data_IF_785396569025
#
_entry.id   IF_785396569025
#
_cell.length_a   1.000
_cell.length_b   1.000
_cell.length_c   1.000
_cell.angle_alpha   90.00
_cell.angle_beta   90.00
_cell.angle_gamma   90.00
#
_symmetry.space_group_name_H-M   'P 1'
#
loop_
_entity.id
_entity.type
_entity.pdbx_description
1 polymer ?
#
# COMPACT_ATOMS: atom_id res chain seq x y z
N UNK A 1 -11.02 -17.92 26.49
CA UNK A 1 -11.54 -17.04 26.80
C UNK A 1 -10.95 -15.36 26.35
N UNK A 2 -9.64 -15.30 26.28
CA UNK A 2 -8.76 -14.45 25.86
C UNK A 2 -9.16 -13.50 24.33
N UNK A 3 -9.10 -14.51 23.40
CA UNK A 3 -9.60 -14.67 22.42
C UNK A 3 -10.92 -13.92 21.89
N UNK A 4 -11.88 -14.30 22.33
CA UNK A 4 -13.18 -13.64 23.14
C UNK A 4 -13.64 -12.39 23.16
N UNK A 5 -12.08 -11.93 24.38
CA UNK A 5 -12.27 -10.83 25.06
C UNK A 5 -11.39 -9.66 23.95
N UNK A 6 -10.57 -10.19 22.77
CA UNK A 6 -10.15 -9.31 22.56
C UNK A 6 -10.94 -9.05 21.02
N UNK A 7 -11.72 -10.09 20.54
CA UNK A 7 -12.87 -9.95 19.69
C UNK A 7 -13.78 -8.92 19.71
N UNK A 8 -14.18 -9.38 20.86
CA UNK A 8 -15.27 -7.53 21.70
C UNK A 8 -14.50 -6.77 22.11
N UNK A 9 -13.48 -6.72 21.97
CA UNK A 9 -12.55 -5.25 22.04
C UNK A 9 -12.49 -4.60 20.88
N UNK A 10 -12.40 -5.74 20.17
CA UNK A 10 -12.36 -5.36 18.41
C UNK A 10 -13.54 -4.77 18.40
N UNK A 11 -15.02 -5.52 18.26
CA UNK A 11 -15.55 -5.63 17.59
C UNK A 11 -16.46 -4.06 18.14
N UNK A 12 -16.43 -3.40 20.44
CA UNK A 12 -16.87 -2.29 20.38
C UNK A 12 -16.05 -0.81 19.28
N UNK A 13 -14.64 -1.37 19.66
CA UNK A 13 -13.64 -0.39 18.80
C UNK A 13 -14.03 0.06 17.39
N UNK A 14 -14.89 -1.05 16.77
CA UNK A 14 -15.13 -1.18 15.07
C UNK A 14 -16.66 -0.32 15.38
N UNK A 15 -17.62 -0.50 16.10
CA UNK A 15 -19.05 0.31 16.52
C UNK A 15 -18.25 1.29 16.88
N UNK A 16 -17.83 2.31 17.96
CA UNK A 16 -17.09 3.52 18.22
C UNK A 16 -16.78 4.36 17.00
N UNK A 17 -15.96 3.54 16.80
CA UNK A 17 -15.43 4.33 15.05
C UNK A 17 -16.45 3.88 13.76
N UNK A 18 -17.37 3.26 13.81
CA UNK A 18 -18.19 3.61 12.57
C UNK A 18 -19.05 4.90 13.09
N UNK A 19 -19.52 5.09 14.36
CA UNK A 19 -20.19 6.21 14.56
C UNK A 19 -19.18 7.28 14.60
N UNK A 20 -18.21 7.48 14.65
CA UNK A 20 -17.06 8.75 14.61
C UNK A 20 -16.21 8.75 13.30
N UNK A 21 -16.30 8.07 12.62
CA UNK A 21 -15.25 7.37 11.39
C UNK A 21 -13.73 7.66 11.82
N UNK A 22 -13.52 7.01 13.07
CA UNK A 22 -12.30 6.54 13.06
C UNK A 22 -11.52 5.47 12.84
N UNK A 23 -11.37 4.70 12.20
CA UNK A 23 -10.62 3.19 11.40
C UNK A 23 -8.97 3.46 11.92
N UNK A 24 -8.56 4.78 12.45
CA UNK A 24 -6.99 4.83 12.89
C UNK A 24 -7.17 4.82 13.79
N UNK A 25 -7.83 5.12 15.05
CA UNK A 25 -7.79 4.18 16.64
C UNK A 25 -8.16 3.09 16.37
N UNK A 26 -8.65 2.33 15.59
CA UNK A 26 -8.42 0.85 15.48
C UNK A 26 -7.21 0.60 15.33
N UNK A 27 -6.74 0.80 13.89
CA UNK A 27 -5.29 0.59 13.30
C UNK A 27 -3.95 0.92 14.16
N UNK A 28 -3.95 2.37 14.65
CA UNK A 28 -3.31 2.50 15.99
C UNK A 28 -3.29 1.31 16.97
N UNK A 29 -4.22 1.32 17.94
CA UNK A 29 -4.02 0.08 19.26
C UNK A 29 -4.52 -0.58 18.38
N UNK A 30 -4.78 -1.60 17.44
CA UNK A 30 -4.24 -3.15 16.88
C UNK A 30 -3.02 -2.53 16.87
N UNK A 31 -2.00 -1.91 16.38
CA UNK A 31 -0.42 -2.04 16.20
C UNK A 31 0.17 -1.45 17.68
N UNK A 32 -0.52 -0.74 19.02
CA UNK A 32 -0.43 -0.49 19.91
C UNK A 32 -0.51 -2.10 21.05
N UNK A 33 -1.82 -3.36 20.61
CA UNK A 33 -2.48 -4.00 21.09
C UNK A 33 -1.07 -5.05 20.70
N UNK A 34 -0.39 -5.37 19.44
CA UNK A 34 0.10 -6.22 18.67
C UNK A 34 1.35 -6.12 19.44
N UNK A 35 1.92 -4.47 20.08
CA UNK A 35 3.19 -4.71 19.89
C UNK A 35 4.30 -4.47 18.92
N UNK A 36 4.32 -3.41 18.18
CA UNK A 36 4.33 -2.60 16.85
C UNK A 36 6.00 -3.75 16.72
N UNK A 37 6.93 -3.80 17.75
CA UNK A 37 7.72 -4.90 17.28
C UNK A 37 7.60 -5.99 17.05
N UNK A 38 6.93 -6.58 17.57
CA UNK A 38 5.87 -8.04 16.91
C UNK A 38 5.84 -8.60 15.45
N UNK A 39 5.43 -7.00 14.84
CA UNK A 39 4.56 -7.39 13.65
C UNK A 39 5.10 -7.78 12.46
N UNK A 40 6.61 -7.01 12.46
CA UNK A 40 7.64 -6.51 11.94
C UNK A 40 8.85 -7.31 11.75
N UNK A 41 8.93 -7.83 12.85
CA UNK A 41 10.44 -8.46 13.03
C UNK A 41 11.45 -7.23 12.80
N UNK A 42 11.13 -5.90 12.22
CA UNK A 42 12.24 -4.88 11.89
C UNK A 42 12.61 -3.93 12.91
N UNK A 43 13.71 -3.60 13.16
CA UNK A 43 13.59 -2.42 14.03
C UNK A 43 13.99 -0.95 12.91
N UNK A 44 13.30 -0.79 12.31
CA UNK A 44 12.94 0.51 11.75
C UNK A 44 11.43 1.13 11.89
N UNK A 45 11.75 2.41 12.52
CA UNK A 45 10.23 3.17 12.66
C UNK A 45 9.31 4.01 11.22
N UNK A 46 9.99 3.90 10.10
CA UNK A 46 9.62 4.35 8.75
C UNK A 46 8.55 3.22 8.74
N UNK A 47 9.09 1.65 8.74
CA UNK A 47 8.43 0.54 8.25
C UNK A 47 7.15 0.20 8.74
N UNK A 48 7.71 0.69 10.08
CA UNK A 48 5.84 0.84 11.29
C UNK A 48 4.64 1.11 10.89
N UNK A 49 5.15 3.07 10.01
CA UNK A 49 4.57 3.85 9.44
C UNK A 49 3.76 3.14 8.29
N UNK A 50 4.65 2.71 7.59
CA UNK A 50 3.89 1.76 5.94
C UNK A 50 2.92 0.71 6.74
N UNK A 51 3.20 0.17 7.29
CA UNK A 51 2.56 -1.67 7.58
C UNK A 51 1.23 -0.85 8.51
N UNK A 52 1.28 -0.17 9.18
CA UNK A 52 0.46 1.25 9.52
C UNK A 52 -1.14 1.66 8.46
N UNK A 53 -0.39 1.64 7.53
CA UNK A 53 -1.20 2.03 6.82
C UNK A 53 -1.63 0.88 5.61
N UNK A 54 -0.68 -0.50 5.29
CA UNK A 54 -1.30 -1.52 4.71
C UNK A 54 -2.25 -1.98 5.67
N UNK A 55 -2.25 -2.67 6.70
CA UNK A 55 -2.83 -2.82 8.02
C UNK A 55 -4.35 -2.04 8.21
N UNK A 56 -4.31 -0.56 8.19
CA UNK A 56 -5.63 0.13 7.86
C UNK A 56 -5.93 -0.11 6.90
N UNK A 57 -5.97 -0.51 5.42
CA UNK A 57 -6.38 -0.41 3.95
C UNK A 57 -6.73 -1.62 4.22
N UNK A 58 -6.49 -2.87 4.57
CA UNK A 58 -6.85 -4.05 4.98
C UNK A 58 -8.14 -4.02 6.00
N UNK A 59 -8.13 -3.21 6.65
CA UNK A 59 -9.53 -3.40 7.66
C UNK A 59 -10.37 -2.66 7.28
N UNK A 60 -10.12 -1.64 6.41
CA UNK A 60 -10.85 -0.67 5.56
C UNK A 60 -11.61 -1.37 4.86
N UNK A 61 -11.15 -2.10 3.72
CA UNK A 61 -11.84 -3.03 3.13
C UNK A 61 -12.62 -4.31 3.31
N UNK A 62 -11.86 -5.12 4.76
CA UNK A 62 -12.75 -6.14 5.49
C UNK A 62 -13.79 -5.17 5.95
N UNK A 63 -14.00 -3.94 6.56
CA UNK A 63 -15.09 -3.32 7.21
C UNK A 63 -16.44 -2.83 5.43
N UNK A 64 -15.80 -2.64 4.76
CA UNK A 64 -16.60 -2.48 3.61
C UNK A 64 -17.16 -3.69 3.28
N UNK A 65 -16.65 -4.38 2.69
CA UNK A 65 -17.18 -6.04 2.23
C UNK A 65 -18.33 -6.40 3.32
N UNK A 66 -17.92 -6.20 4.41
CA UNK A 66 -19.17 -6.73 5.67
C UNK A 66 -20.64 -6.02 5.47
N UNK A 67 -19.85 -4.56 5.16
CA UNK A 67 -20.99 -3.56 5.28
C UNK A 67 -21.72 -3.80 3.49
N UNK A 68 -21.50 -4.21 2.84
CA UNK A 68 -22.19 -4.22 1.54
C UNK A 68 -22.66 -5.72 1.27
N UNK A 69 -22.48 -6.63 1.81
CA UNK A 69 -23.21 -7.81 2.22
C UNK A 69 -24.04 -8.07 0.68
N UNK A 70 -22.69 -8.51 0.04
CA UNK A 70 -23.01 -9.34 -1.19
C UNK A 70 -22.33 -9.41 -2.34
N UNK A 71 -22.47 -10.67 -2.79
CA UNK A 71 -21.70 -11.17 -4.11
C UNK A 71 -20.69 -11.24 -4.09
N UNK A 72 -19.58 -12.11 -4.48
CA UNK A 72 -18.36 -13.09 -4.37
C UNK A 72 -18.40 -12.99 -5.96
N UNK A 73 -17.51 -11.39 -5.91
CA UNK A 73 -16.61 -10.90 -6.90
C UNK A 73 -15.54 -11.35 -5.96
N UNK A 74 -14.64 -12.37 -6.26
CA UNK A 74 -13.20 -12.41 -5.45
C UNK A 74 -12.63 -11.54 -5.41
N UNK A 75 -12.46 -10.57 -4.63
CA UNK A 75 -12.02 -9.54 -4.65
C UNK A 75 -10.41 -9.52 -3.94
N UNK A 76 -9.37 -9.61 -4.76
CA UNK A 76 -8.51 -9.80 -3.89
C UNK A 76 -7.66 -8.45 -3.19
N UNK A 77 -6.79 -8.65 -2.54
CA UNK A 77 -6.09 -7.58 -1.99
C UNK A 77 -4.70 -7.58 -2.60
N UNK A 78 -4.28 -6.48 -2.58
CA UNK A 78 -3.22 -5.71 -3.50
C UNK A 78 -2.10 -5.74 -2.29
N UNK A 79 -1.30 -6.25 -1.50
CA UNK A 79 -0.32 -5.61 -0.73
C UNK A 79 0.96 -4.97 -1.26
N UNK A 80 1.07 -3.83 -1.10
CA UNK A 80 2.42 -3.08 -1.39
C UNK A 80 3.60 -2.68 0.11
N UNK A 81 4.79 -3.65 -0.16
CA UNK A 81 5.38 -3.09 0.69
C UNK A 81 7.08 -2.85 0.22
N UNK A 82 7.59 -1.28 0.30
CA UNK A 82 8.06 -0.82 -0.46
C UNK A 82 9.40 -0.26 1.00
N UNK A 83 10.78 0.12 0.95
CA UNK A 83 11.99 0.05 1.49
C UNK A 83 11.66 2.07 1.16
N UNK A 84 10.36 2.50 1.58
CA UNK A 84 10.39 4.14 1.59
C UNK A 84 9.66 4.54 2.49
N UNK A 85 10.01 5.59 3.20
CA UNK A 85 9.01 6.33 4.39
C UNK A 85 7.95 6.88 3.75
N UNK A 86 6.74 6.22 4.32
CA UNK A 86 5.55 7.01 3.94
C UNK A 86 4.43 7.49 5.04
N UNK A 87 4.33 7.95 5.23
CA UNK A 87 3.35 8.25 6.44
C UNK A 87 2.91 9.65 6.70
N UNK A 88 1.89 9.74 7.63
CA UNK A 88 1.69 11.40 7.46
C UNK A 88 2.36 11.72 8.84
N UNK A 89 3.14 12.84 9.15
CA UNK A 89 3.99 13.15 10.09
C UNK A 89 3.42 13.81 11.26
N UNK A 90 3.35 12.95 12.43
CA UNK A 90 2.38 14.05 13.53
C UNK A 90 2.51 15.59 13.46
N UNK A 91 3.27 16.05 12.86
CA UNK A 91 3.42 17.64 13.03
C UNK A 91 3.30 18.17 12.02
N UNK A 92 2.54 17.31 10.60
CA UNK A 92 2.00 17.75 9.81
C UNK A 92 0.27 18.13 9.74
N UNK A 93 -0.26 17.19 10.19
CA UNK A 93 -1.33 16.95 10.78
C UNK A 93 -1.54 16.89 12.56
N UNK A 94 -1.63 17.76 12.97
CA UNK A 94 -2.03 17.23 14.84
C UNK A 94 -3.47 17.11 14.94
N UNK A 95 -4.46 17.19 14.20
CA UNK A 95 -6.06 16.87 14.62
C UNK A 95 -5.83 15.02 13.80
N UNK A 96 -6.00 14.34 14.90
CA UNK A 96 -6.32 12.70 14.65
C UNK A 96 -6.79 12.00 13.98
N UNK A 97 -8.48 12.71 13.98
CA UNK A 97 -9.50 12.83 13.04
C UNK A 97 -9.41 13.25 11.80
N UNK A 98 -8.49 14.31 11.36
CA UNK A 98 -8.50 14.90 10.32
C UNK A 98 -7.52 13.66 9.37
N UNK A 99 -6.63 13.45 10.15
CA UNK A 99 -5.22 12.50 10.02
C UNK A 99 -5.96 11.49 8.87
N UNK A 100 -6.68 10.69 10.24
CA UNK A 100 -7.51 9.47 9.60
C UNK A 100 -8.43 9.17 8.43
N UNK A 101 -9.01 11.00 8.55
CA UNK A 101 -9.70 11.17 7.16
C UNK A 101 -8.92 10.98 5.97
N UNK A 102 -7.96 11.70 6.03
CA UNK A 102 -7.05 12.00 4.76
C UNK A 102 -6.22 10.73 4.72
N UNK A 103 -5.81 10.06 5.54
CA UNK A 103 -5.61 8.64 5.02
C UNK A 103 -6.48 7.60 4.45
N UNK A 104 -7.73 7.65 5.12
CA UNK A 104 -8.58 6.80 4.63
C UNK A 104 -8.89 7.38 2.80
N UNK A 105 -8.86 8.61 2.70
CA UNK A 105 -8.85 8.94 1.31
C UNK A 105 -8.14 8.82 0.26
N UNK A 106 -6.58 8.74 1.08
CA UNK A 106 -5.36 8.48 0.47
C UNK A 106 -5.59 6.84 -0.17
N UNK A 107 -6.07 6.28 0.79
CA UNK A 107 -6.70 4.36 0.15
C UNK A 107 -7.44 4.94 -0.45
N UNK A 108 -8.28 4.85 -0.74
CA UNK A 108 -9.41 4.84 -1.78
C UNK A 108 -8.38 5.86 -3.40
N UNK A 109 -7.49 6.17 -3.51
CA UNK A 109 -6.92 6.77 -4.89
C UNK A 109 -6.88 5.48 -5.62
N UNK A 110 -7.37 5.68 -7.11
CA UNK A 110 -7.52 4.91 -7.74
C UNK A 110 -6.70 5.41 -9.11
N UNK A 111 -7.25 7.25 -9.11
CA UNK A 111 -6.47 7.67 -10.09
C UNK A 111 -5.15 8.85 -10.29
N UNK A 112 -4.46 9.19 -11.20
CA UNK A 112 -3.75 10.28 -11.11
C UNK A 112 -4.41 11.33 -11.03
N UNK A 113 -5.55 11.72 -11.24
CA UNK A 113 -6.75 12.95 -11.21
C UNK A 113 -6.78 13.31 -9.54
N UNK A 114 -7.25 12.08 -8.62
CA UNK A 114 -7.72 12.10 -7.51
C UNK A 114 -6.62 11.98 -7.05
N UNK A 115 -5.76 11.91 -6.98
CA UNK A 115 -3.97 11.90 -6.41
C UNK A 115 -3.71 13.98 -6.66
N UNK A 116 -3.97 14.10 -7.41
CA UNK A 116 -3.55 15.56 -7.81
C UNK A 116 -5.09 16.73 -7.22
N UNK A 117 -6.04 16.33 -6.91
CA UNK A 117 -7.17 16.76 -6.10
C UNK A 117 -6.62 16.81 -4.73
N UNK A 118 -6.19 15.28 -4.05
CA UNK A 118 -5.50 15.50 -2.92
C UNK A 118 -4.23 15.84 -2.40
N UNK A 119 -3.36 16.24 -3.69
CA UNK A 119 -2.33 17.23 -3.08
C UNK A 119 -2.95 18.77 -3.23
N UNK A 120 -3.50 18.94 -3.86
CA UNK A 120 -3.88 20.79 -4.18
C UNK A 120 -4.93 20.81 -2.34
N UNK A 121 -5.66 20.02 -2.32
CA UNK A 121 -6.17 19.64 -0.81
C UNK A 121 -5.31 19.84 0.01
N UNK A 122 -4.30 19.10 0.10
CA UNK A 122 -3.52 18.88 1.23
C UNK A 122 -2.66 20.32 1.44
N UNK A 123 -2.14 20.69 0.53
CA UNK A 123 -1.15 22.16 0.57
C UNK A 123 -2.27 23.47 0.65
N UNK A 124 -3.31 23.57 0.43
CA UNK A 124 -4.51 24.29 0.88
C UNK A 124 -4.78 24.18 2.59
N UNK A 125 -5.04 23.43 2.99
CA UNK A 125 -5.56 22.91 4.19
C UNK A 125 -4.05 22.64 5.26
N UNK A 126 -2.70 22.22 5.08
CA UNK A 126 -1.89 22.21 5.89
C UNK A 126 -0.33 22.26 5.47
N UNK A 127 -0.53 23.43 4.38
CA UNK A 127 0.72 23.96 3.56
C UNK A 127 1.75 22.50 2.77
N UNK A 128 3.14 23.59 2.83
CA UNK A 128 3.69 22.25 2.50
C UNK A 128 3.73 20.65 2.40
N UNK A 129 3.68 19.99 1.41
CA UNK A 129 3.43 18.34 1.69
C UNK A 129 5.21 17.64 2.18
N UNK A 130 4.80 17.52 3.15
CA UNK A 130 6.30 16.62 3.35
C UNK A 130 6.50 15.19 2.24
N UNK A 131 8.04 15.14 2.48
CA UNK A 131 8.78 14.42 1.53
C UNK A 131 7.29 12.67 1.92
N UNK A 132 7.63 11.96 3.42
CA UNK A 132 6.73 10.83 3.48
C UNK A 132 5.22 11.11 3.04
N UNK A 133 4.70 12.06 2.79
CA UNK A 133 3.10 12.51 2.54
C UNK A 133 3.19 12.06 0.90
N UNK A 134 4.53 13.04 0.54
CA UNK A 134 4.50 12.57 -1.27
C UNK A 134 4.38 10.55 -1.49
N UNK A 135 5.26 10.33 -1.18
CA UNK A 135 5.80 8.68 -1.09
C UNK A 135 4.32 8.29 -0.72
N UNK A 136 3.80 8.42 0.13
CA UNK A 136 2.53 7.76 0.40
C UNK A 136 1.25 8.13 -0.69
N UNK A 137 1.13 9.07 -1.15
CA UNK A 137 0.84 9.32 -2.55
C UNK A 137 0.95 8.30 -3.67
N UNK A 138 2.26 8.48 -3.70
CA UNK A 138 2.91 7.28 -4.65
C UNK A 138 2.62 6.05 -4.60
N UNK A 139 2.56 5.63 -3.29
CA UNK A 139 2.14 3.96 -3.03
C UNK A 139 0.98 4.01 -3.23
N UNK A 140 0.24 4.93 -3.05
CA UNK A 140 -1.61 4.46 -2.97
C UNK A 140 -1.49 4.43 -4.24
N UNK A 141 -0.97 5.26 -5.53
CA UNK A 141 -0.85 4.64 -6.88
C UNK A 141 -0.71 3.83 -7.43
N UNK A 142 1.02 3.26 -6.97
CA UNK A 142 1.42 2.02 -7.43
C UNK A 142 0.56 0.99 -6.90
N UNK A 143 -0.10 1.21 -6.29
CA UNK A 143 -1.09 0.01 -5.56
C UNK A 143 -2.69 -0.06 -6.45
N UNK A 144 -2.58 0.78 -6.74
CA UNK A 144 -3.84 0.91 -7.41
C UNK A 144 -3.60 0.17 -8.99
N UNK A 145 -2.52 0.85 -9.57
CA UNK A 145 -2.35 0.41 -10.31
C UNK A 145 -1.47 -1.11 -10.53
N UNK A 146 -0.84 -2.30 -9.16
CA UNK A 146 -0.53 -3.10 -9.17
C UNK A 146 -1.99 -4.31 -9.28
N UNK A 147 -3.00 -3.40 -8.81
CA UNK A 147 -3.84 -3.85 -8.50
C UNK A 147 -4.98 -4.55 -9.75
N UNK A 148 -4.57 -3.43 -10.89
CA UNK A 148 -5.15 -3.68 -12.14
C UNK A 148 -4.07 -4.98 -12.91
N UNK A 149 -2.93 -4.91 -12.71
CA UNK A 149 -2.23 -5.80 -13.04
C UNK A 149 -2.16 -7.39 -12.50
N UNK A 150 -3.36 -7.55 -11.31
CA UNK A 150 -3.63 -8.64 -10.89
C UNK A 150 -2.21 -9.54 -9.37
N UNK A 151 -1.63 -8.51 -9.30
CA UNK A 151 -0.46 -8.67 -8.51
C UNK A 151 -0.80 -8.28 -7.02
N UNK A 152 -0.93 -9.55 -6.28
CA UNK A 152 -1.34 -9.52 -5.06
C UNK A 152 0.07 -9.23 -3.72
N UNK A 153 1.12 -9.25 -4.28
CA UNK A 153 1.95 -9.02 -3.43
C UNK A 153 3.10 -8.05 -4.09
N UNK A 154 3.59 -7.16 -3.55
CA UNK A 154 4.50 -5.87 -4.46
C UNK A 154 5.60 -5.68 -3.19
N UNK A 155 6.77 -6.42 -3.64
CA UNK A 155 7.86 -5.98 -2.32
C UNK A 155 9.00 -5.59 -3.36
N UNK A 156 9.43 -4.02 -2.65
CA UNK A 156 10.48 -3.58 -3.05
C UNK A 156 11.83 -2.92 -2.01
N UNK A 157 13.31 -4.03 -1.82
CA UNK A 157 14.04 -4.05 -0.82
C UNK A 157 15.48 -4.17 -1.65
N UNK A 158 16.49 -3.84 -1.25
CA UNK A 158 17.75 -4.33 -1.50
C UNK A 158 18.18 -4.17 -2.83
N UNK A 159 17.61 -3.74 -3.58
CA UNK A 159 18.17 -3.61 -4.74
C UNK A 159 17.05 -4.70 -5.94
N UNK A 160 16.04 -4.79 -5.27
CA UNK A 160 15.24 -5.96 -5.75
C UNK A 160 13.12 -5.70 -6.20
N UNK A 161 13.22 -5.54 -6.73
CA UNK A 161 11.51 -5.28 -6.77
C UNK A 161 10.74 -7.17 -7.01
N UNK A 162 10.04 -7.47 -6.22
CA UNK A 162 9.15 -8.87 -6.54
C UNK A 162 7.45 -8.26 -6.46
N UNK A 163 7.10 -9.26 -7.66
CA UNK A 163 5.79 -8.78 -8.05
C UNK A 163 5.16 -10.59 -8.07
N UNK A 164 4.11 -10.46 -7.21
CA UNK A 164 3.10 -11.72 -7.10
C UNK A 164 2.18 -11.30 -7.83
N UNK A 165 1.98 -12.37 -9.34
CA UNK A 165 1.11 -12.24 -9.78
C UNK A 165 -0.19 -13.21 -9.12
N UNK A 166 -1.85 -13.24 -9.01
CA UNK A 166 -2.55 -13.69 -8.74
C UNK A 166 -2.63 -15.48 -10.44
N UNK A 167 -2.89 -16.11 -9.57
CA UNK A 167 -2.39 -17.44 -9.93
C UNK A 167 -4.06 -17.65 -11.61
N UNK A 168 -5.03 -17.13 -11.39
CA UNK A 168 -6.28 -16.83 -12.17
C UNK A 168 -6.02 -15.45 -12.78
N UNK A 169 -4.89 -14.63 -12.87
CA UNK A 169 -5.58 -12.91 -13.12
C UNK A 169 -5.57 -12.83 -14.54
N UNK A 170 -6.25 -12.22 -15.28
CA UNK A 170 -6.91 -12.30 -16.37
C UNK A 170 -5.58 -11.08 -17.02
N UNK A 171 -4.08 -11.40 -17.70
CA UNK A 171 -3.64 -11.05 -18.05
C UNK A 171 -3.07 -11.70 -19.57
N UNK A 172 -2.38 -10.75 -20.59
CA UNK A 172 -2.22 -11.64 -21.84
C UNK A 172 -0.79 -11.85 -21.15
N UNK A 173 -0.69 -13.21 -21.13
CA UNK A 173 0.32 -14.03 -20.71
C UNK A 173 1.48 -14.54 -21.51
N UNK A 174 0.74 -14.37 -22.83
CA UNK A 174 1.30 -14.87 -23.66
C UNK A 174 2.20 -13.89 -24.80
N UNK A 175 2.18 -12.31 -23.66
CA UNK A 175 3.09 -11.73 -24.10
C UNK A 175 3.89 -11.18 -22.75
N UNK A 176 4.23 -12.01 -21.68
CA UNK A 176 5.11 -12.08 -20.99
C UNK A 176 6.36 -11.89 -21.25
N UNK A 177 6.89 -12.96 -22.71
CA UNK A 177 8.47 -12.78 -23.35
C UNK A 177 8.27 -11.50 -24.02
N UNK A 178 7.44 -10.97 -24.57
CA UNK A 178 8.08 -9.49 -24.86
C UNK A 178 8.02 -8.51 -23.64
N UNK A 179 7.41 -8.35 -22.66
CA UNK A 179 7.74 -8.02 -21.55
C UNK A 179 8.99 -8.03 -21.24
N UNK A 180 9.40 -9.10 -21.14
CA UNK A 180 11.35 -9.88 -20.78
C UNK A 180 12.39 -9.34 -21.78
N UNK A 181 11.66 -9.08 -22.97
CA UNK A 181 12.52 -8.56 -24.14
C UNK A 181 12.74 -6.99 -23.53
N UNK A 182 11.07 -6.20 -23.44
CA UNK A 182 11.41 -4.48 -23.24
C UNK A 182 12.32 -4.25 -22.04
N UNK A 183 12.67 -4.65 -20.87
CA UNK A 183 12.30 -4.76 -19.74
C UNK A 183 13.93 -5.90 -19.00
N UNK A 184 14.98 -5.24 -19.29
CA UNK A 184 16.25 -6.20 -19.43
C UNK A 184 16.07 -6.60 -18.18
N UNK A 185 16.58 -6.55 -17.07
CA UNK A 185 16.41 -6.38 -15.24
C UNK A 185 15.01 -7.57 -15.26
N UNK A 186 14.39 -7.52 -16.10
CA UNK A 186 13.42 -8.00 -15.15
C UNK A 186 13.27 -10.17 -15.77
N UNK A 187 12.75 -10.62 -14.39
CA UNK A 187 12.71 -11.71 -15.11
C UNK A 187 11.60 -12.61 -14.67
N UNK A 188 11.03 -13.88 -14.80
CA UNK A 188 9.42 -14.64 -14.34
C UNK A 188 9.95 -15.72 -14.18
N UNK A 189 9.29 -15.66 -12.76
CA UNK A 189 9.16 -17.60 -12.43
C UNK A 189 8.11 -18.00 -12.60
N UNK A 190 7.69 -19.36 -13.73
CA UNK A 190 6.47 -19.18 -13.40
C UNK A 190 6.08 -20.15 -12.52
N UNK A 191 6.74 -20.97 -11.86
CA UNK A 191 6.48 -22.06 -11.09
C UNK A 191 5.78 -21.10 -9.63
N UNK A 192 6.14 -19.78 -9.12
CA UNK A 192 6.10 -19.01 -8.44
C UNK A 192 4.65 -18.08 -8.87
N UNK A 193 4.98 -17.52 -10.36
CA UNK A 193 4.30 -16.69 -10.70
C UNK A 193 4.27 -15.46 -10.23
N UNK A 194 5.97 -14.70 -10.31
CA UNK A 194 6.77 -13.88 -9.65
C UNK A 194 7.56 -13.47 -10.85
N UNK A 195 7.46 -12.04 -10.86
CA UNK A 195 8.31 -11.08 -11.85
C UNK A 195 9.14 -10.95 -10.76
N UNK A 196 10.77 -10.86 -10.61
CA UNK A 196 11.55 -10.22 -10.13
C UNK A 196 12.22 -9.16 -10.95
N UNK A 197 12.61 -7.97 -10.55
CA UNK A 197 13.13 -7.09 -11.39
C UNK A 197 14.94 -6.28 -10.38
N UNK A 198 15.42 -6.20 -10.96
CA UNK A 198 16.58 -6.00 -10.10
C UNK A 198 16.87 -4.34 -10.48
N UNK A 199 17.22 -3.16 -9.73
CA UNK A 199 17.64 -1.67 -9.74
C UNK A 199 19.05 -1.64 -9.06
N UNK A 200 19.78 -0.82 -9.30
CA UNK A 200 21.01 -0.40 -8.83
C UNK A 200 20.58 0.15 -7.79
N UNK A 201 21.65 0.53 -6.73
CA UNK A 201 21.17 0.88 -5.64
C UNK A 201 22.86 2.02 -5.23
N UNK A 202 22.53 3.54 -4.84
CA UNK A 202 23.35 4.33 -4.48
C UNK A 202 23.96 3.83 -3.31
N UNK A 203 23.35 3.78 -2.26
CA UNK A 203 24.06 3.25 -1.57
C UNK A 203 23.37 4.48 0.16
N UNK A 204 22.84 5.67 -0.65
CA UNK A 204 22.14 6.73 0.11
C UNK A 204 20.73 6.27 0.29
N UNK A 205 20.40 6.44 1.53
CA UNK A 205 19.03 6.14 1.56
C UNK A 205 18.14 6.57 1.06
N UNK A 206 18.22 8.15 1.15
CA UNK A 206 17.02 9.00 0.13
C UNK A 206 16.90 9.07 -1.31
N UNK A 207 18.33 8.76 -1.51
CA UNK A 207 18.33 8.37 -2.80
C UNK A 207 17.53 7.20 -3.32
N UNK A 208 17.96 6.03 -2.53
CA UNK A 208 17.56 4.03 -3.01
C UNK A 208 15.93 4.90 -2.66
N UNK A 209 15.27 5.39 -1.75
CA UNK A 209 14.07 5.33 -1.83
C UNK A 209 13.18 5.77 -2.46
N UNK A 210 13.20 6.86 -3.54
CA UNK A 210 13.69 7.51 -4.44
C UNK A 210 13.61 7.28 -6.01
N UNK A 211 14.72 6.48 -5.74
CA UNK A 211 14.99 5.27 -6.92
C UNK A 211 13.67 4.21 -6.88
N UNK A 212 13.78 3.55 -5.96
CA UNK A 212 12.80 2.26 -5.84
C UNK A 212 11.56 2.85 -6.28
N UNK A 213 11.00 3.83 -5.79
CA UNK A 213 9.37 4.38 -6.08
C UNK A 213 9.65 4.58 -7.50
N UNK A 214 10.39 5.44 -8.09
CA UNK A 214 10.51 5.40 -9.76
C UNK A 214 10.36 4.64 -10.46
N UNK A 215 11.67 3.40 -10.28
CA UNK A 215 11.77 2.21 -10.74
C UNK A 215 10.11 1.58 -10.52
N UNK A 216 9.43 1.23 -9.63
CA UNK A 216 8.51 0.54 -9.31
C UNK A 216 7.17 1.08 -10.35
N UNK A 217 7.29 2.65 -10.64
CA UNK A 217 6.39 3.06 -11.43
C UNK A 217 6.88 3.08 -12.64
N UNK A 218 7.70 3.16 -13.32
CA UNK A 218 8.02 2.75 -15.02
C UNK A 218 7.65 1.39 -14.85
N UNK A 219 8.15 0.50 -14.17
CA UNK A 219 8.27 -1.26 -14.32
C UNK A 219 6.60 -1.16 -14.37
N UNK A 220 5.69 -1.03 -13.25
CA UNK A 220 4.09 -0.90 -13.52
C UNK A 220 3.60 -0.84 -14.73
N UNK A 221 3.96 0.70 -15.27
CA UNK A 221 3.44 1.48 -16.61
C UNK A 221 4.00 0.57 -17.93
N UNK A 222 4.89 -0.45 -17.86
CA UNK A 222 5.40 -1.10 -19.22
C UNK A 222 4.83 -2.35 -19.03
N UNK A 223 4.81 -2.96 -18.00
CA UNK A 223 3.86 -3.97 -17.80
C UNK A 223 2.09 -3.58 -18.06
N UNK A 224 1.55 -2.55 -17.72
CA UNK A 224 -0.02 -2.03 -18.09
C UNK A 224 0.05 -1.84 -19.27
N UNK A 225 0.87 -1.53 -20.23
CA UNK A 225 0.56 -1.32 -21.81
C UNK A 225 1.05 -2.92 -22.62
N UNK A 226 2.09 -3.46 -21.47
CA UNK A 226 2.00 -5.06 -22.17
C UNK A 226 1.08 -5.99 -22.27
N UNK A 227 1.15 -6.38 -20.79
CA UNK A 227 -0.09 -7.03 -20.24
C UNK A 227 -1.48 -6.60 -20.29
N UNK A 228 -1.86 -6.07 -20.37
CA UNK A 228 -3.89 -5.36 -20.34
C UNK A 228 -3.94 -4.88 -21.67
#
# INVERSE_FOLDING_TARGET
KMLKEIAEKRLAAIKEFTELGSGFKIAMRDLEIRGAGNLLGVKQSGHMQAVGYDLYCKMLNEAVKTLKGDSVVEDFNTTVDLDVDAYIPPSYILNEVQKLDIYKRIAGIESQSECDDMKEELLDRFGEIPVPVHNLLRIALIRSQAHRLYITELKGKNGEIKLLIKADARIHAERIPELLGKVEKLSFNIKLTTFVYHYQRSGVAEKDARSLLQETEELLNVMEEVLL
#
